data_IF_642612023182
#
_entry.id   IF_642612023182
#
_cell.length_a   1.000
_cell.length_b   1.000
_cell.length_c   1.000
_cell.angle_alpha   90.00
_cell.angle_beta   90.00
_cell.angle_gamma   90.00
#
_symmetry.space_group_name_H-M   'P 1'
#
loop_
_entity.id
_entity.type
_entity.pdbx_description
1 polymer ?
#
# COMPACT_ATOMS: atom_id res chain seq x y z
N UNK A 1 7.90 -14.18 14.14
CA UNK A 1 7.33 -13.61 12.85
C UNK A 1 6.05 -12.53 13.54
N UNK A 2 6.61 -11.16 12.71
CA UNK A 2 5.55 -10.11 13.18
C UNK A 2 4.64 -9.99 11.85
N UNK A 3 3.40 -9.51 12.49
CA UNK A 3 1.93 -9.92 11.52
C UNK A 3 1.44 -8.54 11.16
N UNK A 4 0.88 -8.37 9.95
CA UNK A 4 0.77 -6.95 9.00
C UNK A 4 -0.85 -7.08 10.07
N UNK A 5 -1.61 -5.93 10.16
CA UNK A 5 -3.06 -5.99 10.56
C UNK A 5 -3.77 -5.52 8.95
N UNK A 6 -4.89 -6.49 8.77
CA UNK A 6 -5.95 -5.98 7.98
C UNK A 6 -7.01 -5.55 7.81
N UNK A 7 -7.17 -4.84 7.20
CA UNK A 7 -8.65 -3.98 7.19
C UNK A 7 -9.39 -4.03 5.98
N UNK A 8 -10.72 -4.75 5.67
CA UNK A 8 -11.54 -4.68 4.56
C UNK A 8 -12.41 -3.14 4.39
N UNK A 9 -11.87 -2.32 3.03
CA UNK A 9 -12.87 -1.50 2.57
C UNK A 9 -13.65 -1.80 1.71
N UNK A 10 -15.17 -1.00 1.91
CA UNK A 10 -16.35 -1.67 1.01
C UNK A 10 -16.67 0.15 0.47
N UNK A 11 -15.87 0.79 -0.64
CA UNK A 11 -16.17 2.18 -0.92
C UNK A 11 -16.12 2.48 -2.55
N UNK A 12 -16.92 3.67 -3.16
CA UNK A 12 -16.82 4.09 -4.22
C UNK A 12 -15.61 4.98 -4.33
N UNK A 13 -14.37 4.69 -5.54
CA UNK A 13 -13.38 5.75 -6.07
C UNK A 13 -14.11 6.34 -7.79
N UNK A 14 -14.58 7.64 -7.63
CA UNK A 14 -14.24 8.67 -8.36
C UNK A 14 -13.29 9.05 -9.29
N UNK A 15 -13.02 8.02 -10.49
CA UNK A 15 -11.77 8.29 -11.31
C UNK A 15 -12.32 9.45 -12.81
N UNK A 16 -11.29 10.66 -12.37
CA UNK A 16 -11.30 11.67 -13.32
C UNK A 16 -10.00 11.62 -14.23
N UNK A 17 -9.99 11.32 -15.21
CA UNK A 17 -8.99 11.71 -16.07
C UNK A 17 -8.71 13.45 -16.49
N UNK A 18 -7.82 13.87 -16.06
CA UNK A 18 -7.12 15.11 -16.37
C UNK A 18 -6.61 15.13 -18.02
N UNK A 19 -7.55 15.75 -18.86
CA UNK A 19 -7.19 15.90 -20.43
C UNK A 19 -8.60 16.06 -21.04
N UNK A 20 -8.56 16.60 -22.91
CA UNK A 20 -9.48 16.56 -23.38
C UNK A 20 -10.84 15.89 -23.21
N UNK A 21 -10.67 14.89 -22.91
CA UNK A 21 -11.68 14.02 -22.70
C UNK A 21 -11.81 13.94 -20.92
N UNK A 22 -13.52 14.36 -20.86
CA UNK A 22 -13.92 14.14 -19.65
C UNK A 22 -15.03 12.94 -19.81
N UNK A 23 -13.31 11.67 -19.15
CA UNK A 23 -14.02 10.39 -18.37
C UNK A 23 -14.45 10.50 -17.03
N UNK A 24 -15.34 10.79 -16.13
CA UNK A 24 -15.60 10.29 -15.31
C UNK A 24 -16.74 9.33 -15.22
N UNK A 25 -15.92 8.30 -14.14
CA UNK A 25 -16.59 6.86 -13.50
C UNK A 25 -16.63 6.42 -12.21
N UNK A 26 -17.93 6.31 -11.67
CA UNK A 26 -17.76 5.91 -10.28
C UNK A 26 -17.81 4.32 -9.91
N UNK A 27 -16.90 3.72 -9.33
CA UNK A 27 -16.89 2.17 -9.42
C UNK A 27 -16.83 1.82 -8.19
N UNK A 28 -17.63 0.61 -7.79
CA UNK A 28 -17.21 0.01 -6.41
C UNK A 28 -15.94 -0.23 -6.73
N UNK A 29 -15.61 0.17 -5.31
CA UNK A 29 -13.56 -0.54 -4.86
C UNK A 29 -13.66 -0.81 -4.02
N UNK A 30 -13.18 -2.15 -3.53
CA UNK A 30 -12.95 -3.17 -2.58
C UNK A 30 -11.51 -2.85 -2.54
N UNK A 31 -11.18 -2.94 -1.46
CA UNK A 31 -9.64 -2.24 -0.96
C UNK A 31 -9.33 -2.69 0.50
N UNK A 32 -8.42 -3.61 0.48
CA UNK A 32 -7.57 -4.18 1.67
C UNK A 32 -6.35 -3.32 2.08
N UNK A 33 -6.89 -2.43 3.41
CA UNK A 33 -5.24 -1.80 4.23
C UNK A 33 -4.76 -2.52 4.82
N UNK A 34 -3.77 -2.55 4.70
CA UNK A 34 -2.30 -3.44 5.37
C UNK A 34 -1.62 -2.64 6.07
N UNK A 35 -1.54 -2.82 7.60
CA UNK A 35 -0.91 -1.92 8.49
C UNK A 35 0.08 -2.49 8.41
N UNK A 36 1.54 -1.60 8.56
CA UNK A 36 2.80 -2.12 8.96
C UNK A 36 3.24 -3.51 8.18
N UNK A 37 3.36 -3.22 6.65
CA UNK A 37 3.73 -4.31 5.82
C UNK A 37 4.93 -4.43 5.53
N UNK A 38 6.25 -3.58 5.79
CA UNK A 38 7.44 -4.10 5.56
C UNK A 38 8.06 -3.80 7.23
N UNK A 39 9.63 -4.37 7.41
CA UNK A 39 10.15 -4.50 8.34
C UNK A 39 11.33 -3.80 7.59
N UNK A 40 12.26 -2.11 7.98
CA UNK A 40 13.24 -1.32 7.46
C UNK A 40 14.18 -2.15 8.18
N UNK A 41 14.30 -2.74 9.40
CA UNK A 41 15.56 -3.68 10.26
C UNK A 41 15.74 -5.00 9.30
N UNK A 42 14.66 -5.90 9.39
CA UNK A 42 14.92 -6.99 8.21
C UNK A 42 14.72 -6.95 6.84
N UNK A 43 14.64 -5.91 6.64
CA UNK A 43 14.25 -5.91 4.65
C UNK A 43 13.51 -6.24 4.12
N UNK A 44 12.39 -7.10 5.08
CA UNK A 44 11.35 -7.61 4.46
C UNK A 44 9.84 -7.02 4.07
N UNK A 45 9.23 -7.46 3.67
CA UNK A 45 7.41 -7.86 3.61
C UNK A 45 7.41 -8.23 5.15
N UNK A 46 6.28 -8.23 5.81
CA UNK A 46 5.72 -8.97 7.10
C UNK A 46 4.73 -9.74 6.59
N UNK A 47 4.34 -10.90 6.45
CA UNK A 47 3.42 -11.56 6.13
C UNK A 47 1.83 -11.07 6.70
N UNK A 48 0.92 -11.08 5.78
CA UNK A 48 -0.14 -11.21 5.98
C UNK A 48 -1.50 -12.23 5.91
N UNK A 49 -2.03 -12.56 7.62
CA UNK A 49 -2.24 -13.78 7.71
C UNK A 49 -3.98 -13.45 6.93
N UNK A 50 -4.32 -13.98 5.84
CA UNK A 50 -5.54 -14.40 5.56
C UNK A 50 -5.54 -15.48 4.69
N UNK A 51 -7.19 -15.96 5.41
CA UNK A 51 -6.69 -17.13 4.90
C UNK A 51 -7.69 -16.85 3.40
N UNK A 52 -8.70 -15.82 2.55
CA UNK A 52 -9.19 -15.81 1.66
C UNK A 52 -8.69 -14.70 0.64
N UNK A 53 -7.12 -13.79 1.04
CA UNK A 53 -6.95 -13.09 0.66
C UNK A 53 -5.58 -13.42 0.07
N UNK A 54 -5.55 -13.16 -0.84
CA UNK A 54 -3.76 -13.78 -1.35
C UNK A 54 -3.54 -12.15 -2.20
N UNK A 55 -2.26 -11.91 -0.89
CA UNK A 55 -1.30 -10.71 -1.74
C UNK A 55 -0.30 -11.53 -2.50
N UNK A 56 0.31 -11.02 -3.44
CA UNK A 56 1.66 -11.53 -4.11
C UNK A 56 2.53 -11.43 -3.69
N UNK A 57 3.49 -12.47 -3.12
CA UNK A 57 4.49 -12.46 -2.41
C UNK A 57 5.26 -11.43 -2.75
N UNK A 58 5.86 -11.60 -3.82
CA UNK A 58 6.49 -10.17 -3.91
C UNK A 58 5.50 -9.28 -4.28
N UNK A 59 4.68 -8.01 -3.38
CA UNK A 59 4.03 -6.98 -4.51
C UNK A 59 5.05 -6.34 -5.95
N UNK A 60 4.03 -6.82 -6.74
CA UNK A 60 4.89 -6.51 -8.53
C UNK A 60 4.94 -5.19 -8.56
N UNK A 61 5.97 -4.94 -9.09
CA UNK A 61 6.24 -3.65 -10.57
C UNK A 61 6.55 -2.52 -9.75
N UNK A 62 7.05 -1.82 -8.59
CA UNK A 62 6.93 -0.80 -7.93
C UNK A 62 7.09 -0.95 -6.41
N UNK A 63 6.96 -1.94 -5.43
CA UNK A 63 7.34 -2.27 -4.27
C UNK A 63 8.70 -1.80 -3.80
N UNK A 64 9.53 -2.03 -4.67
CA UNK A 64 11.43 -1.91 -5.02
C UNK A 64 11.57 -0.43 -4.57
N UNK A 65 10.93 0.30 -5.52
CA UNK A 65 11.26 1.71 -6.16
C UNK A 65 10.63 2.50 -4.54
N UNK A 66 9.46 2.02 -4.62
CA UNK A 66 8.64 2.57 -3.57
C UNK A 66 9.25 2.77 -2.21
N UNK A 67 10.01 1.38 -1.81
CA UNK A 67 10.20 1.48 -0.39
C UNK A 67 11.83 2.03 -0.37
N UNK A 68 12.45 2.44 -1.74
CA UNK A 68 13.93 2.75 -1.81
C UNK A 68 13.32 4.47 -1.50
N UNK A 69 12.67 4.59 -2.10
CA UNK A 69 12.15 6.41 -1.98
C UNK A 69 11.96 6.49 -0.92
N UNK A 70 11.27 5.60 0.20
CA UNK A 70 11.07 5.49 1.71
C UNK A 70 12.28 5.76 2.15
N UNK A 71 13.29 5.00 1.94
CA UNK A 71 14.37 4.85 2.68
C UNK A 71 15.55 6.36 2.33
N UNK A 72 15.13 6.92 1.55
CA UNK A 72 16.21 7.63 0.99
C UNK A 72 15.00 8.94 1.86
N UNK A 73 13.58 9.17 1.88
CA UNK A 73 13.28 10.19 2.77
C UNK A 73 13.57 10.19 3.71
N UNK A 74 13.51 9.10 4.61
CA UNK A 74 13.70 8.59 6.42
C UNK A 74 15.05 9.40 6.41
N UNK A 75 16.31 8.58 5.63
CA UNK A 75 17.34 9.05 5.72
C UNK A 75 18.00 10.36 5.80
N UNK A 76 17.14 11.12 4.68
CA UNK A 76 16.98 12.64 4.70
C UNK A 76 16.61 13.82 5.39
N UNK A 77 15.13 13.37 6.24
CA UNK A 77 14.88 13.73 6.74
C UNK A 77 15.29 13.08 8.20
N UNK A 78 16.23 12.47 8.50
CA UNK A 78 17.05 11.80 9.82
C UNK A 78 15.96 11.47 10.71
N UNK A 79 14.47 10.63 10.15
CA UNK A 79 13.86 9.72 11.01
C UNK A 79 13.93 8.36 11.60
N UNK A 80 14.13 7.97 12.48
CA UNK A 80 14.43 6.55 12.87
C UNK A 80 13.34 5.59 12.55
N UNK A 81 13.87 4.66 11.50
CA UNK A 81 13.15 4.03 10.90
C UNK A 81 12.57 2.91 11.85
N UNK A 82 12.78 2.38 13.17
CA UNK A 82 11.82 1.84 13.82
C UNK A 82 10.62 2.50 14.52
N UNK A 83 10.64 3.85 13.89
CA UNK A 83 9.12 4.51 14.23
C UNK A 83 8.40 4.91 13.25
N UNK A 84 8.89 4.29 12.10
CA UNK A 84 8.59 4.06 11.22
C UNK A 84 7.13 3.25 10.73
N UNK A 85 6.35 3.43 10.03
CA UNK A 85 5.41 1.92 9.77
C UNK A 85 4.62 2.02 8.37
N UNK A 86 5.15 1.22 8.01
CA UNK A 86 4.40 1.08 6.09
C UNK A 86 3.33 1.10 6.16
N UNK A 87 2.31 1.58 5.58
CA UNK A 87 0.62 0.77 5.37
C UNK A 87 0.15 0.84 3.38
N UNK A 88 -0.44 -0.03 3.75
CA UNK A 88 -0.58 -0.24 2.20
C UNK A 88 -1.89 -0.33 1.75
N UNK A 89 -2.38 0.54 1.10
CA UNK A 89 -4.20 0.35 0.49
C UNK A 89 -3.96 -0.26 -0.69
N UNK A 90 -4.46 -1.04 -0.93
CA UNK A 90 -4.95 -2.22 -2.52
C UNK A 90 -6.01 -2.94 -2.55
N UNK A 91 -6.84 -3.16 -3.65
CA UNK A 91 -7.37 -4.59 -3.94
C UNK A 91 -6.36 -5.53 -3.90
N UNK A 92 -7.25 -6.45 -2.80
CA UNK A 92 -6.43 -7.82 -2.89
C UNK A 92 -6.41 -8.49 -4.21
N UNK A 93 -5.92 -9.60 -4.62
CA UNK A 93 -6.69 -10.91 -5.19
C UNK A 93 -7.33 -11.40 -4.44
N UNK A 94 -8.66 -11.66 -5.58
CA UNK A 94 -9.46 -13.13 -4.70
C UNK A 94 -9.01 -14.11 -5.81
N UNK A 95 -8.97 -15.18 -4.99
CA UNK A 95 -8.63 -16.72 -5.20
C UNK A 95 -7.88 -16.38 -6.32
N UNK A 96 -7.86 -17.03 -8.00
CA UNK A 96 -7.10 -16.82 -9.25
C UNK A 96 -7.44 -15.77 -9.88
N UNK A 97 -8.32 -14.67 -9.67
CA UNK A 97 -8.52 -13.58 -10.51
C UNK A 97 -7.58 -12.87 -9.80
N UNK A 98 -6.80 -11.96 -10.44
CA UNK A 98 -5.74 -11.18 -10.16
C UNK A 98 -6.45 -9.72 -10.36
N UNK A 99 -6.45 -8.84 -9.13
CA UNK A 99 -7.01 -7.93 -9.29
C UNK A 99 -6.27 -6.66 -10.60
N UNK A 100 -7.02 -6.00 -11.44
CA UNK A 100 -5.87 -5.16 -12.51
C UNK A 100 -6.55 -4.10 -11.10
N UNK A 101 -5.43 -3.14 -10.25
CA UNK A 101 -5.65 -2.38 -9.20
C UNK A 101 -4.68 -1.81 -10.13
N UNK A 102 -6.00 -0.38 -10.86
CA UNK A 102 -5.04 0.69 -11.15
C UNK A 102 -4.47 1.57 -10.11
N UNK A 103 -4.43 1.49 -8.54
CA UNK A 103 -4.53 2.48 -7.51
C UNK A 103 -4.21 1.21 -6.36
N UNK A 104 -2.56 2.00 -6.27
CA UNK A 104 -2.13 1.14 -4.77
C UNK A 104 -1.59 2.50 -4.40
N UNK A 105 -2.22 2.60 -3.56
CA UNK A 105 -1.56 3.62 -2.20
C UNK A 105 -0.44 3.22 -1.24
N UNK A 106 0.58 4.07 -1.07
CA UNK A 106 1.84 3.41 -0.23
C UNK A 106 1.89 4.92 0.82
N UNK A 107 1.76 4.07 2.12
CA UNK A 107 2.07 5.60 3.36
C UNK A 107 3.35 5.08 4.45
N UNK A 108 4.44 6.11 4.22
CA UNK A 108 5.14 5.88 5.27
C UNK A 108 4.45 6.60 6.56
N UNK A 109 4.25 5.90 7.67
CA UNK A 109 3.25 7.11 8.96
C UNK A 109 4.51 6.65 10.18
N UNK A 110 4.33 7.86 10.73
CA UNK A 110 5.05 8.10 12.06
C UNK A 110 4.12 8.12 13.60
N UNK A 111 4.49 8.64 14.33
CA UNK A 111 3.43 9.23 15.65
C UNK A 111 2.70 10.23 15.03
N UNK A 112 3.14 11.07 14.44
CA UNK A 112 3.12 12.56 14.12
C UNK A 112 2.12 12.21 12.67
N UNK A 113 1.99 11.23 11.69
CA UNK A 113 1.15 11.02 11.06
C UNK A 113 2.23 10.87 9.64
N UNK A 114 1.10 10.86 9.10
CA UNK A 114 1.84 10.48 7.35
C UNK A 114 2.24 11.61 6.91
N UNK A 115 3.85 10.78 6.46
CA UNK A 115 5.27 11.76 6.33
C UNK A 115 5.45 11.00 4.55
N UNK A 116 5.00 10.74 4.22
CA UNK A 116 5.62 9.82 2.68
C UNK A 116 4.02 9.40 2.16
N UNK A 117 3.95 9.77 0.80
CA UNK A 117 2.43 8.93 0.30
C UNK A 117 3.31 8.92 -1.42
N UNK A 118 2.79 7.79 -2.06
CA UNK A 118 2.67 7.50 -2.96
C UNK A 118 1.68 6.64 -3.72
N UNK A 119 1.10 6.75 -4.87
CA UNK A 119 0.27 6.51 -5.57
C UNK A 119 0.30 5.69 -7.00
#
# INVERSE_FOLDING_TARGET
MDKAKLNLFDGAVSHRRVGNKKHQFEYKYKSAFVEDIFDFNLEKFKRINSKILSFADNYSDMSGEVIDSMKSFIKDKNIEANLCKVNLLRTPNIGFIKSFNPVCFWFLETKEGCKFFHS
#
